data_IF_030713240758
#
_entry.id   IF_030713240758
#
_cell.length_a   1.000
_cell.length_b   1.000
_cell.length_c   1.000
_cell.angle_alpha   90.00
_cell.angle_beta   90.00
_cell.angle_gamma   90.00
#
_symmetry.space_group_name_H-M   'P 1'
#
loop_
_entity.id
_entity.type
_entity.pdbx_description
1 polymer ?
#
# COMPACT_ATOMS: atom_id res chain seq x y z
N UNK A 1 16.26 -3.50 3.26
CA UNK A 1 14.87 -2.89 3.19
C UNK A 1 14.32 -1.74 4.27
N UNK A 2 13.99 -0.47 3.79
CA UNK A 2 13.26 0.31 4.79
C UNK A 2 11.90 0.86 5.19
N UNK A 3 11.64 -0.19 6.11
CA UNK A 3 10.10 -0.60 6.40
C UNK A 3 9.09 0.69 6.29
N UNK A 4 8.14 0.94 6.14
CA UNK A 4 7.41 2.04 6.30
C UNK A 4 7.28 2.73 7.74
N UNK A 5 7.70 3.73 8.26
CA UNK A 5 8.08 3.79 9.54
C UNK A 5 7.36 3.28 10.97
N UNK A 6 5.84 3.45 10.12
CA UNK A 6 4.80 3.32 10.91
C UNK A 6 4.87 1.70 11.15
N UNK A 7 4.99 0.76 10.11
CA UNK A 7 4.80 -0.65 9.94
C UNK A 7 5.85 -0.96 11.48
N UNK A 8 6.99 -0.69 11.79
CA UNK A 8 7.66 -1.10 12.07
C UNK A 8 7.60 -1.13 13.76
N UNK A 9 7.30 -0.19 14.30
CA UNK A 9 7.16 -0.13 15.28
C UNK A 9 5.60 -0.92 16.17
N UNK A 10 4.72 -1.09 15.74
CA UNK A 10 3.53 -1.88 15.92
C UNK A 10 3.28 -3.14 15.08
N UNK A 11 3.99 -3.65 14.08
CA UNK A 11 3.71 -5.19 13.61
C UNK A 11 3.44 -6.15 14.32
N UNK A 12 2.55 -6.73 14.82
CA UNK A 12 2.91 -8.54 15.49
C UNK A 12 4.14 -8.81 15.14
N UNK A 13 5.16 -9.82 16.19
CA UNK A 13 6.23 -10.22 15.87
C UNK A 13 5.59 -11.87 15.23
N UNK A 14 6.84 -12.33 14.69
CA UNK A 14 6.82 -13.79 13.99
C UNK A 14 5.92 -14.81 14.38
N UNK A 15 6.24 -14.82 16.11
CA UNK A 15 5.43 -15.44 16.70
C UNK A 15 4.12 -15.28 16.96
N UNK A 16 3.93 -14.22 16.91
CA UNK A 16 2.62 -13.74 17.24
C UNK A 16 1.48 -14.02 15.92
N UNK A 17 2.05 -14.09 14.87
CA UNK A 17 1.47 -14.76 13.53
C UNK A 17 1.45 -15.97 13.61
N UNK A 18 2.31 -16.58 13.72
CA UNK A 18 2.09 -18.37 13.60
C UNK A 18 1.19 -18.51 15.08
N UNK A 19 1.45 -17.79 15.86
CA UNK A 19 0.00 -18.03 17.19
C UNK A 19 -1.34 -17.84 16.53
N UNK A 20 -1.43 -16.52 15.95
CA UNK A 20 -2.50 -16.02 15.45
C UNK A 20 -3.17 -16.60 14.09
N UNK A 21 -2.37 -17.94 13.17
CA UNK A 21 -3.19 -18.27 12.44
C UNK A 21 -4.16 -19.80 13.15
N UNK A 22 -3.07 -19.76 14.16
CA UNK A 22 -3.67 -21.57 14.71
C UNK A 22 -4.56 -21.48 15.51
N UNK A 23 -4.82 -20.25 16.79
CA UNK A 23 -5.66 -20.35 17.44
C UNK A 23 -6.28 -18.49 17.48
N UNK A 24 -7.83 -19.15 17.16
CA UNK A 24 -8.52 -17.93 17.32
C UNK A 24 -8.38 -17.06 18.27
N UNK A 25 -8.61 -17.35 19.39
CA UNK A 25 -8.55 -16.45 20.86
C UNK A 25 -7.28 -15.16 21.13
N UNK A 26 -6.03 -16.08 20.19
CA UNK A 26 -5.24 -15.29 20.35
C UNK A 26 -4.86 -14.26 19.05
N UNK A 27 -5.40 -14.49 18.07
CA UNK A 27 -6.04 -13.64 17.19
C UNK A 27 -7.13 -12.66 17.31
N UNK A 28 -8.24 -12.95 18.23
CA UNK A 28 -9.07 -12.17 18.92
C UNK A 28 -8.03 -10.92 20.08
N UNK A 29 -7.55 -11.55 20.63
CA UNK A 29 -6.29 -10.62 21.74
C UNK A 29 -5.78 -9.88 20.86
N UNK A 30 -4.84 -10.18 19.61
CA UNK A 30 -4.21 -9.14 18.66
C UNK A 30 -4.82 -8.19 18.28
N UNK A 31 -6.00 -8.42 18.12
CA UNK A 31 -6.90 -7.54 17.00
C UNK A 31 -7.77 -6.65 17.77
N UNK A 32 -8.05 -6.86 19.41
CA UNK A 32 -8.16 -6.24 20.71
C UNK A 32 -8.11 -4.95 21.01
N UNK A 33 -7.35 -4.84 20.24
CA UNK A 33 -6.87 -2.94 20.45
C UNK A 33 -5.85 -2.61 19.09
N UNK A 34 -6.92 -2.05 18.02
CA UNK A 34 -6.27 -1.64 16.93
C UNK A 34 -5.39 -0.79 16.86
N UNK A 35 -3.95 -0.36 16.56
CA UNK A 35 -3.04 0.95 16.43
C UNK A 35 -3.69 1.46 15.36
N UNK A 36 -4.23 2.50 16.15
CA UNK A 36 -5.16 3.83 15.12
C UNK A 36 -3.46 4.85 14.81
N UNK A 37 -3.50 5.63 13.62
CA UNK A 37 -2.46 6.47 13.45
C UNK A 37 -3.16 7.50 12.72
N UNK A 38 -2.68 8.82 13.17
CA UNK A 38 -3.25 9.92 12.48
C UNK A 38 -2.66 9.90 10.91
N UNK A 39 -3.59 9.30 10.12
CA UNK A 39 -3.09 9.74 8.77
C UNK A 39 -2.40 10.89 8.00
N UNK A 40 -3.18 12.11 8.76
CA UNK A 40 -2.04 13.29 8.13
C UNK A 40 -1.14 13.80 8.87
N UNK A 41 -1.11 13.89 9.83
CA UNK A 41 0.66 13.36 10.41
C UNK A 41 1.66 12.80 10.11
N UNK A 42 1.01 11.28 10.03
CA UNK A 42 1.92 10.30 9.52
C UNK A 42 2.11 10.27 8.15
N UNK A 43 1.33 10.75 7.11
CA UNK A 43 1.35 10.89 5.68
C UNK A 43 2.61 12.33 5.32
N UNK A 44 2.18 12.97 5.96
CA UNK A 44 2.95 14.31 6.31
C UNK A 44 4.73 13.79 6.37
N UNK A 45 4.66 13.28 6.72
CA UNK A 45 6.61 12.91 7.37
C UNK A 45 6.93 11.68 6.50
N UNK A 46 6.28 11.27 5.32
CA UNK A 46 6.78 10.33 4.47
C UNK A 46 7.16 10.88 3.29
N UNK A 47 8.68 10.60 2.85
CA UNK A 47 9.17 10.76 1.63
C UNK A 47 8.35 9.95 0.72
N UNK A 48 8.01 10.65 -0.59
CA UNK A 48 7.28 9.96 -1.54
C UNK A 48 7.70 9.93 -2.89
N UNK A 49 9.59 9.93 -2.90
CA UNK A 49 10.31 10.20 -3.82
C UNK A 49 10.36 8.77 -4.34
N UNK A 50 10.87 8.37 -5.55
CA UNK A 50 10.47 7.03 -6.08
C UNK A 50 11.96 5.87 -5.68
N UNK A 51 12.93 6.35 -5.55
CA UNK A 51 14.14 5.81 -4.79
C UNK A 51 13.26 5.95 -3.07
N UNK A 52 12.75 6.50 -2.31
CA UNK A 52 12.15 6.21 -1.21
C UNK A 52 11.01 4.81 -1.59
N UNK A 53 9.86 5.07 -1.95
CA UNK A 53 9.21 4.18 -2.68
C UNK A 53 9.96 2.64 -2.49
N UNK A 54 10.41 3.01 -3.90
CA UNK A 54 11.14 1.42 -3.99
C UNK A 54 12.06 0.51 -2.76
N UNK A 55 12.91 1.65 -2.25
CA UNK A 55 13.80 1.12 -0.82
C UNK A 55 12.43 0.40 0.54
N UNK A 56 11.54 0.95 0.16
CA UNK A 56 10.71 0.50 1.24
C UNK A 56 9.30 -0.57 0.92
N UNK A 57 10.05 -1.25 -0.47
CA UNK A 57 9.21 -2.58 -0.67
C UNK A 57 10.00 -3.29 -1.84
N UNK A 58 9.02 -4.38 -1.75
CA UNK A 58 9.89 -5.70 -2.96
C UNK A 58 8.95 -5.17 -4.16
N UNK A 59 9.72 -4.63 -5.16
CA UNK A 59 9.22 -4.69 -6.91
C UNK A 59 9.73 -5.33 -7.76
N UNK A 60 9.59 -6.93 -7.52
CA UNK A 60 9.95 -7.49 -8.64
C UNK A 60 9.94 -7.33 -10.01
N UNK A 61 10.92 -6.94 -10.90
CA UNK A 61 11.14 -6.59 -12.05
C UNK A 61 10.57 -7.65 -13.39
N UNK A 62 10.43 -8.96 -12.99
CA UNK A 62 9.44 -9.66 -13.84
C UNK A 62 8.63 -10.89 -12.62
N UNK A 63 7.72 -11.56 -13.55
CA UNK A 63 6.73 -12.52 -13.02
C UNK A 63 7.14 -13.83 -12.65
N UNK A 64 6.60 -14.21 -11.01
CA UNK A 64 7.66 -15.26 -10.30
C UNK A 64 7.32 -16.43 -11.40
N UNK A 65 6.29 -16.95 -12.15
CA UNK A 65 5.98 -17.91 -13.22
C UNK A 65 5.34 -17.49 -14.72
N UNK A 66 5.64 -18.61 -15.54
CA UNK A 66 4.79 -18.24 -16.36
C UNK A 66 3.46 -17.93 -16.40
N UNK A 67 2.82 -18.85 -15.56
CA UNK A 67 1.35 -19.11 -15.55
C UNK A 67 0.47 -17.62 -14.86
N UNK A 68 1.59 -17.18 -14.23
CA UNK A 68 1.32 -15.42 -13.59
C UNK A 68 1.65 -14.46 -14.97
N UNK A 69 2.52 -14.58 -15.46
CA UNK A 69 2.49 -13.66 -16.89
C UNK A 69 1.49 -13.72 -17.76
N UNK A 70 1.00 -14.87 -17.88
CA UNK A 70 -0.10 -14.85 -18.70
C UNK A 70 -1.33 -15.06 -18.26
N UNK A 71 -1.47 -14.71 -16.97
CA UNK A 71 -2.60 -14.03 -16.37
C UNK A 71 -2.70 -12.59 -15.67
N UNK A 72 -2.91 -11.84 -15.90
CA UNK A 72 -2.59 -10.13 -15.98
C UNK A 72 -3.73 -10.27 -15.17
N UNK A 73 -3.49 -9.30 -13.95
CA UNK A 73 -4.88 -8.97 -13.11
C UNK A 73 -4.69 -7.33 -13.12
N UNK A 74 -5.92 -6.88 -13.12
CA UNK A 74 -6.51 -5.59 -12.76
C UNK A 74 -7.05 -5.20 -11.59
N UNK A 75 -6.23 -4.18 -10.97
CA UNK A 75 -6.50 -3.82 -9.69
C UNK A 75 -7.35 -2.03 -9.37
N UNK A 76 -8.79 -2.34 -9.21
CA UNK A 76 -9.04 -0.69 -9.48
C UNK A 76 -9.58 -0.27 -8.34
N UNK A 77 -9.39 0.78 -7.65
CA UNK A 77 -9.47 0.91 -6.25
C UNK A 77 -9.55 3.04 -6.40
N UNK A 78 -10.77 3.15 -5.58
CA UNK A 78 -11.08 4.57 -5.06
C UNK A 78 -10.39 4.94 -3.93
N UNK A 79 -9.65 5.99 -3.75
CA UNK A 79 -9.21 6.56 -2.93
C UNK A 79 -9.25 7.64 -2.41
N UNK A 80 -9.23 8.57 -1.33
CA UNK A 80 -9.32 9.39 -0.53
C UNK A 80 -8.01 10.19 0.89
N UNK A 81 -7.51 9.15 1.34
CA UNK A 81 -6.80 9.47 2.58
C UNK A 81 -5.79 8.28 2.60
N UNK A 82 -4.89 8.49 3.65
CA UNK A 82 -3.84 7.19 4.78
C UNK A 82 -3.14 6.72 3.10
N UNK A 83 -2.56 7.72 2.54
CA UNK A 83 -1.24 7.11 1.79
C UNK A 83 -0.29 6.28 2.06
N UNK A 84 0.36 6.25 3.45
CA UNK A 84 0.97 4.82 3.99
C UNK A 84 -0.08 3.30 3.56
N UNK A 85 -1.15 3.72 4.00
CA UNK A 85 -1.98 2.20 3.77
C UNK A 85 -2.46 2.12 2.18
N UNK A 86 -2.36 2.98 1.44
CA UNK A 86 -2.81 2.67 0.29
C UNK A 86 -0.99 2.13 -0.62
N UNK A 87 0.04 3.00 0.02
CA UNK A 87 1.27 2.40 -0.46
C UNK A 87 1.56 1.15 0.15
N UNK A 88 1.24 0.52 1.52
CA UNK A 88 1.47 -0.55 1.96
C UNK A 88 0.70 -1.51 1.19
N UNK A 89 -0.75 -1.50 1.06
CA UNK A 89 -1.69 -2.22 -0.15
C UNK A 89 -0.93 -2.81 -1.53
N UNK A 90 -0.72 -1.94 -2.06
CA UNK A 90 0.10 -1.86 -3.22
C UNK A 90 0.96 -2.83 -3.25
N UNK A 91 2.38 -2.46 -2.18
CA UNK A 91 3.36 -3.29 -2.11
C UNK A 91 3.05 -4.27 -2.00
N UNK A 92 2.62 -5.15 -0.85
CA UNK A 92 1.91 -6.12 -0.39
C UNK A 92 1.18 -7.29 -1.68
N UNK A 93 0.36 -6.65 -2.63
CA UNK A 93 -0.07 -6.83 -4.03
C UNK A 93 1.09 -6.64 -5.37
N UNK A 94 1.94 -6.27 -5.49
CA UNK A 94 2.50 -5.70 -6.55
C UNK A 94 3.24 -7.03 -6.95
N UNK A 95 2.70 -7.05 -8.42
CA UNK A 95 3.37 -7.90 -9.33
C UNK A 95 3.71 -7.56 -10.76
N UNK A 96 4.34 -7.32 -11.48
CA UNK A 96 5.03 -6.28 -12.51
C UNK A 96 4.75 -6.56 -13.67
N UNK A 97 2.79 -7.67 -14.07
CA UNK A 97 2.40 -7.79 -15.04
C UNK A 97 1.02 -7.13 -14.46
N UNK A 98 0.74 -7.23 -13.62
CA UNK A 98 -0.34 -6.51 -12.72
C UNK A 98 -0.56 -5.23 -13.29
N UNK A 99 -1.78 -4.63 -13.01
CA UNK A 99 -2.22 -3.24 -13.06
C UNK A 99 -2.53 -2.37 -12.38
N UNK A 100 -2.70 -1.53 -11.77
CA UNK A 100 -2.93 -0.91 -10.51
C UNK A 100 -4.01 0.59 -10.46
N UNK A 101 -4.78 0.48 -10.94
CA UNK A 101 -5.63 1.73 -11.57
C UNK A 101 -6.41 2.48 -10.36
N UNK A 102 -5.89 3.51 -9.95
CA UNK A 102 -6.32 4.17 -8.64
C UNK A 102 -7.09 5.63 -9.45
N UNK A 103 -8.61 5.76 -8.91
CA UNK A 103 -9.19 7.05 -8.93
C UNK A 103 -9.28 7.71 -7.70
N UNK A 104 -8.88 9.27 -7.48
CA UNK A 104 -8.97 9.69 -6.44
C UNK A 104 -10.18 10.16 -5.76
N UNK A 105 -10.84 10.06 -4.67
CA UNK A 105 -11.76 11.38 -4.61
C UNK A 105 -11.26 12.97 -4.90
N UNK A 106 -11.58 13.61 -5.43
CA UNK A 106 -11.91 15.03 -5.49
C UNK A 106 -11.62 15.92 -4.06
N UNK A 107 -12.07 15.70 -3.40
CA UNK A 107 -11.99 16.49 -1.93
C UNK A 107 -11.29 16.19 -0.67
N UNK A 108 -9.84 15.19 -1.84
CA UNK A 108 -8.92 14.48 -1.17
C UNK A 108 -8.09 15.77 -0.23
N UNK A 109 -6.95 15.97 0.38
CA UNK A 109 -6.09 16.57 0.57
C UNK A 109 -4.86 17.25 -0.77
N UNK A 110 -4.88 18.39 -1.01
CA UNK A 110 -3.81 18.36 -1.77
C UNK A 110 -1.83 17.35 -1.84
N UNK A 111 -1.89 17.03 -0.44
CA UNK A 111 -0.97 15.95 -0.21
C UNK A 111 -1.23 14.55 -0.34
N UNK A 112 -2.31 14.56 -0.22
CA UNK A 112 -3.08 12.85 -0.92
C UNK A 112 -3.08 13.03 -2.05
N UNK A 113 -3.33 13.80 -2.71
CA UNK A 113 -3.28 13.96 -4.16
C UNK A 113 -1.68 13.76 -5.18
N UNK A 114 -0.26 14.43 -4.42
CA UNK A 114 0.70 14.60 -4.45
C UNK A 114 1.07 13.18 -4.39
N UNK A 115 1.22 12.39 -3.59
CA UNK A 115 1.75 11.36 -2.81
C UNK A 115 1.26 10.17 -4.19
N UNK A 116 -0.01 10.38 -4.46
CA UNK A 116 -0.49 9.51 -5.23
C UNK A 116 -0.02 9.40 -6.61
N UNK A 117 0.16 10.92 -7.34
CA UNK A 117 0.85 11.69 -8.39
C UNK A 117 2.51 10.51 -8.58
N UNK A 118 2.81 10.57 -7.44
CA UNK A 118 4.21 10.44 -7.22
C UNK A 118 4.32 9.05 -7.60
N UNK A 119 4.09 8.68 -6.92
CA UNK A 119 3.49 6.70 -7.04
C UNK A 119 3.24 6.08 -8.44
N UNK A 120 2.75 7.05 -9.09
CA UNK A 120 2.07 6.50 -10.43
C UNK A 120 3.00 7.02 -11.35
N UNK A 121 3.69 7.88 -11.38
CA UNK A 121 5.00 8.65 -12.20
C UNK A 121 6.22 7.53 -11.73
N UNK A 122 6.57 6.49 -10.62
CA UNK A 122 6.99 5.71 -10.22
C UNK A 122 7.55 4.68 -10.86
N UNK A 123 5.90 3.79 -11.18
CA UNK A 123 5.70 2.62 -11.47
C UNK A 123 5.21 2.87 -12.66
N UNK A 124 5.45 1.79 -14.03
CA UNK A 124 4.69 2.06 -15.24
C UNK A 124 3.34 1.71 -14.95
N UNK A 125 3.48 0.43 -14.03
CA UNK A 125 1.61 -0.51 -14.26
C UNK A 125 0.98 0.36 -13.13
N UNK A 126 1.05 1.57 -12.73
CA UNK A 126 0.25 2.43 -11.74
C UNK A 126 -0.46 3.53 -12.63
N UNK A 127 -1.43 3.21 -12.22
CA UNK A 127 -2.08 4.25 -13.28
C UNK A 127 -3.44 4.70 -12.58
N UNK A 128 -3.13 6.46 -12.40
CA UNK A 128 -4.26 7.40 -12.28
C UNK A 128 -5.43 7.52 -13.12
N UNK A 129 -6.43 7.95 -13.03
CA UNK A 129 -7.75 8.18 -13.78
C UNK A 129 -7.58 9.97 -13.90
N UNK A 130 -7.75 10.01 -15.35
CA UNK A 130 -7.81 11.53 -15.69
C UNK A 130 -8.99 12.76 -14.50
N UNK A 131 -10.30 11.27 -14.72
CA UNK A 131 -11.25 11.93 -13.86
C UNK A 131 -11.11 11.65 -11.72
N UNK A 132 -11.44 12.55 -11.54
CA UNK A 132 -11.23 12.46 -9.78
C UNK A 132 -13.31 12.48 -9.57
N UNK A 133 -13.49 11.93 -9.06
CA UNK A 133 -14.86 11.81 -8.07
C UNK A 133 -15.20 12.41 -6.87
N UNK A 134 -16.39 13.22 -6.86
CA UNK A 134 -16.83 13.64 -5.55
C UNK A 134 -17.52 12.06 -5.49
N UNK A 135 -17.00 11.40 -3.81
CA UNK A 135 -17.44 10.19 -3.39
C UNK A 135 -17.97 10.68 -1.49
#
# INVERSE_FOLDING_TARGET
>A
MRLLPLIHEHSPSKKDCDAAITDPAVATELTSKPYTVDSDEADANISNSCEDIKQRGLYPENPASDEEKDFPIVFIRVVYRAYHIQELLFNLMYAPQNLYCYALDSKSSPLFHEQMRNLSECFPNVILTENEYEV
#
